data_IF_869621276931
#
_entry.id   IF_869621276931
#
_cell.length_a   1.000
_cell.length_b   1.000
_cell.length_c   1.000
_cell.angle_alpha   90.00
_cell.angle_beta   90.00
_cell.angle_gamma   90.00
#
_symmetry.space_group_name_H-M   'P 1'
#
loop_
_entity.id
_entity.type
_entity.pdbx_description
1 polymer ?
#
# COMPACT_ATOMS: atom_id res chain seq x y z
N UNK A 1 6.97 31.82 -26.87
CA UNK A 1 6.36 31.18 -27.83
C UNK A 1 5.26 30.70 -27.32
N UNK A 2 3.78 30.79 -28.12
CA UNK A 2 2.39 30.45 -28.14
C UNK A 2 3.01 28.99 -28.14
N UNK A 3 2.02 28.18 -27.15
CA UNK A 3 2.27 27.07 -26.93
C UNK A 3 1.11 25.79 -27.86
N UNK A 4 1.82 24.92 -28.71
CA UNK A 4 0.98 24.28 -29.76
C UNK A 4 -0.50 23.60 -28.86
N UNK A 5 -1.72 24.40 -29.65
CA UNK A 5 -3.58 23.22 -29.09
C UNK A 5 -3.15 21.95 -29.24
N UNK A 6 -3.45 21.56 -28.09
CA UNK A 6 -3.40 19.83 -27.89
C UNK A 6 -4.15 19.39 -28.95
N UNK A 7 -5.24 19.92 -29.71
CA UNK A 7 -5.65 19.52 -30.97
C UNK A 7 -4.87 19.53 -31.44
N UNK A 8 -4.61 20.16 -31.98
CA UNK A 8 -3.31 20.33 -32.84
C UNK A 8 -2.20 19.41 -33.02
N UNK A 9 -1.49 19.24 -31.57
CA UNK A 9 -0.85 18.31 -31.06
C UNK A 9 -1.25 16.99 -31.64
N UNK A 10 -2.60 16.70 -31.01
CA UNK A 10 -2.68 14.98 -31.69
C UNK A 10 -3.27 15.12 -32.92
N UNK A 11 -2.93 15.75 -33.76
CA UNK A 11 -3.88 15.77 -35.31
C UNK A 11 -5.48 15.27 -34.96
N UNK A 12 -6.39 16.28 -34.19
CA UNK A 12 -8.10 15.59 -34.20
C UNK A 12 -8.32 17.58 -34.09
N UNK A 13 -9.92 17.18 -34.24
CA UNK A 13 -10.50 18.27 -34.44
C UNK A 13 -10.93 18.38 -33.44
N UNK A 14 -11.81 19.69 -32.61
CA UNK A 14 -11.78 20.42 -31.47
C UNK A 14 -13.38 19.27 -30.78
N UNK A 15 -14.09 18.90 -31.96
CA UNK A 15 -15.45 18.03 -31.95
C UNK A 15 -15.24 16.30 -31.90
N UNK A 16 -13.99 16.56 -31.49
CA UNK A 16 -13.74 15.20 -31.66
C UNK A 16 -13.99 14.55 -30.76
N UNK A 17 -14.44 12.66 -31.02
CA UNK A 17 -14.67 11.67 -29.69
C UNK A 17 -13.50 11.67 -28.90
N UNK A 18 -14.08 10.95 -27.89
CA UNK A 18 -13.04 10.61 -26.67
C UNK A 18 -12.10 9.12 -27.92
N UNK A 19 -12.98 8.09 -28.44
CA UNK A 19 -12.37 7.18 -28.72
C UNK A 19 -11.28 7.86 -30.07
N UNK A 20 -11.54 8.73 -30.88
CA UNK A 20 -10.97 9.78 -31.97
C UNK A 20 -9.47 9.82 -31.08
N UNK A 21 -9.76 10.80 -29.85
CA UNK A 21 -8.61 11.54 -29.19
C UNK A 21 -7.53 10.12 -29.23
N UNK A 22 -8.71 8.88 -28.38
CA UNK A 22 -7.71 7.79 -27.90
C UNK A 22 -6.68 7.53 -29.05
N UNK A 23 -7.15 6.86 -30.26
CA UNK A 23 -6.74 6.60 -31.46
C UNK A 23 -5.74 7.41 -31.73
N UNK A 24 -6.16 8.48 -32.24
CA UNK A 24 -4.95 9.64 -32.58
C UNK A 24 -3.75 9.56 -31.55
N UNK A 25 -3.90 9.50 -30.23
CA UNK A 25 -2.83 9.31 -29.16
C UNK A 25 -1.88 7.87 -29.37
N UNK A 26 -2.56 7.14 -29.73
CA UNK A 26 -1.69 5.70 -30.29
C UNK A 26 -1.11 5.76 -31.09
N UNK A 27 -1.41 6.50 -32.12
CA UNK A 27 -1.01 6.47 -33.63
C UNK A 27 0.22 7.61 -32.84
N UNK A 28 0.25 8.82 -32.60
CA UNK A 28 1.51 9.69 -32.42
C UNK A 28 2.25 9.13 -30.99
N UNK A 29 1.83 8.66 -29.97
CA UNK A 29 2.78 8.03 -29.16
C UNK A 29 3.70 7.04 -30.06
N UNK A 30 3.41 6.02 -30.74
CA UNK A 30 3.89 5.05 -31.45
C UNK A 30 4.93 5.46 -32.66
N UNK A 31 4.55 6.84 -33.18
CA UNK A 31 5.50 7.30 -34.04
C UNK A 31 6.68 8.21 -33.35
N UNK A 32 6.22 8.57 -32.14
CA UNK A 32 7.54 9.59 -31.77
C UNK A 32 7.95 8.43 -30.17
N UNK A 33 7.76 7.22 -30.07
CA UNK A 33 8.22 6.46 -29.12
C UNK A 33 9.82 6.52 -28.87
N UNK A 34 10.32 6.42 -27.65
CA UNK A 34 11.76 6.34 -27.10
C UNK A 34 12.85 5.13 -28.21
N UNK A 35 11.83 4.49 -27.70
CA UNK A 35 12.74 2.96 -28.51
C UNK A 35 12.64 2.92 -29.61
N UNK A 36 12.00 3.56 -30.88
CA UNK A 36 11.89 3.57 -32.33
C UNK A 36 12.40 4.68 -32.70
N UNK A 37 12.84 5.87 -32.00
CA UNK A 37 13.64 7.27 -32.25
C UNK A 37 14.51 7.71 -31.18
N UNK A 38 15.45 6.48 -30.84
CA UNK A 38 16.67 6.28 -29.89
C UNK A 38 17.31 7.51 -30.13
N UNK A 39 17.57 8.20 -29.22
CA UNK A 39 18.48 9.53 -30.23
C UNK A 39 18.00 10.65 -30.58
N UNK A 40 16.64 10.74 -30.51
CA UNK A 40 16.19 11.81 -31.77
C UNK A 40 15.37 13.01 -30.70
N UNK A 41 16.29 13.74 -30.43
CA UNK A 41 15.76 14.97 -29.65
C UNK A 41 14.16 15.56 -29.75
N UNK A 42 14.19 15.23 -30.83
CA UNK A 42 12.59 15.79 -31.54
C UNK A 42 11.70 15.23 -31.46
N UNK A 43 11.84 13.94 -31.93
CA UNK A 43 11.11 13.25 -31.12
C UNK A 43 10.78 12.63 -29.71
N UNK A 44 11.43 12.68 -29.09
CA UNK A 44 11.66 12.78 -27.59
C UNK A 44 10.49 14.11 -27.21
N UNK A 45 10.89 15.21 -27.71
CA UNK A 45 9.87 16.15 -27.18
C UNK A 45 8.32 16.23 -27.73
N UNK A 46 8.81 16.13 -29.33
CA UNK A 46 7.19 15.79 -29.55
C UNK A 46 6.11 14.60 -28.73
N UNK A 47 6.76 13.45 -28.50
CA UNK A 47 6.29 12.24 -27.37
C UNK A 47 5.58 13.12 -25.96
N UNK A 48 7.02 14.08 -25.78
CA UNK A 48 6.38 15.00 -24.34
C UNK A 48 5.30 15.63 -24.36
N UNK A 49 4.78 15.79 -25.30
CA UNK A 49 3.82 17.24 -25.84
C UNK A 49 2.60 16.33 -26.08
N UNK A 50 2.66 15.27 -26.39
CA UNK A 50 1.05 14.00 -26.95
C UNK A 50 1.04 13.69 -25.63
N UNK A 51 2.03 13.22 -24.65
CA UNK A 51 1.47 12.90 -23.33
C UNK A 51 0.51 13.69 -22.66
N UNK A 52 1.12 15.00 -22.68
CA UNK A 52 0.83 16.31 -22.14
C UNK A 52 -0.68 16.27 -22.78
N UNK A 53 -1.07 16.25 -24.01
CA UNK A 53 -2.54 16.78 -24.67
C UNK A 53 -3.70 15.92 -24.61
N UNK A 54 -3.04 14.43 -24.17
CA UNK A 54 -3.56 13.13 -24.10
C UNK A 54 -3.99 13.15 -22.30
N UNK A 55 -2.95 13.89 -21.42
CA UNK A 55 -3.22 13.78 -20.46
C UNK A 55 -4.93 14.73 -19.87
N UNK A 56 -4.70 15.92 -20.70
CA UNK A 56 -5.72 16.67 -20.75
C UNK A 56 -6.99 16.47 -21.38
N UNK A 57 -6.87 16.16 -22.61
CA UNK A 57 -7.91 15.71 -23.45
C UNK A 57 -8.79 14.47 -23.13
N UNK A 58 -8.14 13.23 -22.69
CA UNK A 58 -8.88 12.26 -22.25
C UNK A 58 -9.65 12.13 -21.05
N UNK A 59 -9.96 13.38 -20.83
CA UNK A 59 -9.90 13.53 -19.13
C UNK A 59 -11.71 14.85 -19.19
N UNK A 60 -12.47 14.53 -20.02
CA UNK A 60 -13.76 15.38 -20.09
C UNK A 60 -14.06 16.65 -18.71
N UNK A 61 -13.14 16.42 -17.93
CA UNK A 61 -13.50 18.27 -16.95
C UNK A 61 -12.55 18.83 -17.58
N UNK A 62 -10.91 18.04 -17.39
CA UNK A 62 -10.03 19.02 -17.68
C UNK A 62 -10.03 18.76 -19.33
N UNK A 63 -10.71 18.54 -20.14
CA UNK A 63 -11.00 18.83 -21.47
C UNK A 63 -11.87 19.94 -21.55
N UNK A 64 -13.10 19.99 -20.44
CA UNK A 64 -14.47 21.22 -20.76
C UNK A 64 -13.33 22.18 -19.80
N UNK A 65 -12.05 22.40 -18.98
CA UNK A 65 -11.35 23.51 -18.68
C UNK A 65 -10.71 23.90 -19.41
N UNK A 66 -10.09 23.36 -20.40
CA UNK A 66 -9.22 23.52 -21.54
C UNK A 66 -9.42 24.30 -22.54
N UNK A 67 -10.80 23.75 -23.21
CA UNK A 67 -11.91 24.40 -24.23
C UNK A 67 -12.41 25.77 -23.55
N UNK A 68 -12.82 25.80 -21.75
CA UNK A 68 -12.87 27.26 -21.79
C UNK A 68 -11.70 28.51 -21.61
N UNK A 69 -10.92 27.88 -21.08
CA UNK A 69 -9.50 29.08 -20.48
C UNK A 69 -8.16 28.50 -21.39
N UNK A 70 -8.61 27.48 -22.03
CA UNK A 70 -7.00 27.32 -23.37
C UNK A 70 -6.12 26.74 -22.22
N UNK A 71 -4.62 26.90 -22.36
CA UNK A 71 -3.51 26.30 -21.88
C UNK A 71 -3.18 27.35 -20.39
N UNK A 72 -3.92 28.60 -20.30
CA UNK A 72 -3.77 29.01 -18.73
C UNK A 72 -4.67 28.83 -17.86
N UNK A 73 -5.42 27.88 -17.93
CA UNK A 73 -5.73 26.55 -16.81
C UNK A 73 -4.62 25.45 -16.11
N UNK A 74 -3.87 25.67 -17.27
CA UNK A 74 -2.83 25.04 -16.44
C UNK A 74 -1.46 25.13 -15.94
N UNK A 75 -1.21 26.67 -16.90
CA UNK A 75 -0.05 26.95 -16.36
C UNK A 75 0.20 28.35 -15.00
N UNK A 76 -0.97 28.18 -14.34
CA UNK A 76 -0.88 28.59 -12.97
C UNK A 76 -0.30 28.16 -11.68
N UNK A 77 0.75 27.62 -11.88
CA UNK A 77 1.76 27.27 -10.88
C UNK A 77 2.74 28.20 -10.79
N UNK A 78 2.50 28.95 -9.74
CA UNK A 78 3.68 29.95 -9.69
C UNK A 78 5.28 30.37 -9.95
N UNK A 79 5.85 31.20 -10.09
CA UNK A 79 7.02 31.45 -10.24
C UNK A 79 8.16 31.06 -9.31
N UNK A 80 8.39 29.81 -9.23
CA UNK A 80 9.38 29.19 -8.46
C UNK A 80 9.94 27.85 -8.95
N UNK A 81 11.29 27.91 -9.59
CA UNK A 81 12.25 27.11 -9.71
C UNK A 81 11.92 25.81 -10.56
N UNK A 82 13.27 25.81 -11.75
CA UNK A 82 13.61 24.21 -12.32
C UNK A 82 13.81 23.38 -11.66
N UNK A 83 13.15 22.17 -11.65
CA UNK A 83 14.25 21.14 -11.73
C UNK A 83 13.11 19.71 -11.24
N UNK A 84 12.89 19.06 -12.32
CA UNK A 84 12.77 17.32 -12.15
C UNK A 84 11.85 16.52 -11.94
N UNK A 85 11.54 15.87 -13.58
CA UNK A 85 10.65 15.42 -14.28
C UNK A 85 10.44 13.74 -13.37
N UNK A 86 9.30 13.84 -12.91
CA UNK A 86 8.30 12.64 -12.58
C UNK A 86 7.05 12.69 -12.66
N UNK A 87 6.28 11.95 -13.49
CA UNK A 87 4.60 11.70 -13.77
C UNK A 87 3.91 11.81 -12.62
N UNK A 88 4.25 12.09 -11.45
CA UNK A 88 2.96 11.45 -10.63
C UNK A 88 2.89 12.76 -9.53
N UNK A 89 3.23 14.47 -9.77
CA UNK A 89 3.50 15.29 -9.38
C UNK A 89 1.60 16.16 -9.95
N UNK A 90 1.36 15.99 -11.20
CA UNK A 90 0.59 16.43 -11.60
C UNK A 90 -1.01 16.53 -10.83
N UNK A 91 -1.47 15.42 -10.88
CA UNK A 91 -2.51 14.44 -10.37
C UNK A 91 -3.05 15.18 -8.93
N UNK A 92 -2.27 14.72 -8.25
CA UNK A 92 -1.93 15.21 -6.57
C UNK A 92 -2.35 17.03 -6.49
N UNK A 93 -1.61 18.16 -7.70
CA UNK A 93 -1.92 19.12 -7.09
C UNK A 93 -3.01 20.00 -7.72
N UNK A 94 -3.60 18.97 -9.27
CA UNK A 94 -4.89 19.55 -9.45
C UNK A 94 -5.87 19.30 -8.32
N UNK A 95 -5.92 17.78 -7.84
CA UNK A 95 -7.01 17.72 -6.83
C UNK A 95 -7.02 18.39 -5.38
N UNK A 96 -5.81 18.62 -5.35
CA UNK A 96 -5.90 19.91 -4.03
C UNK A 96 -6.19 21.19 -4.28
N UNK A 97 -5.86 21.74 -5.63
CA UNK A 97 -6.39 22.82 -6.59
C UNK A 97 -8.10 23.01 -6.45
N UNK A 98 -8.07 22.08 -7.52
CA UNK A 98 -9.77 21.86 -7.89
C UNK A 98 -10.80 21.40 -7.21
N UNK A 99 -10.45 20.46 -5.94
CA UNK A 99 -11.42 19.45 -5.11
C UNK A 99 -11.64 20.92 -4.30
N UNK A 100 -11.41 22.07 -3.93
CA UNK A 100 -11.36 23.08 -3.18
C UNK A 100 -12.64 24.36 -4.00
N UNK A 101 -12.49 24.34 -5.13
CA UNK A 101 -13.37 25.47 -5.73
C UNK A 101 -14.37 24.78 -6.34
N UNK A 102 -14.44 23.60 -6.51
CA UNK A 102 -15.63 22.47 -7.08
C UNK A 102 -16.54 22.12 -6.08
N UNK A 103 -15.89 21.82 -5.37
CA UNK A 103 -16.10 21.10 -3.89
C UNK A 103 -17.41 21.96 -2.42
N UNK A 104 -17.72 23.29 -2.86
CA UNK A 104 -18.64 24.01 -2.38
C UNK A 104 -20.10 23.61 -1.91
N UNK A 105 -20.24 21.94 -2.75
CA UNK A 105 -21.43 21.21 -2.43
C UNK A 105 -20.98 19.96 -1.28
N UNK A 106 -21.12 20.28 -0.41
CA UNK A 106 -21.44 18.94 0.81
C UNK A 106 -20.50 18.14 0.54
N UNK A 107 -19.38 17.72 1.14
CA UNK A 107 -18.58 17.17 1.72
C UNK A 107 -17.61 17.46 2.75
N UNK A 108 -18.19 17.92 3.71
CA UNK A 108 -17.83 18.36 5.14
C UNK A 108 -16.58 17.34 4.87
N UNK A 109 -15.39 17.29 5.31
CA UNK A 109 -14.46 16.38 5.59
C UNK A 109 -14.99 15.51 6.88
N UNK A 110 -15.26 14.67 6.38
CA UNK A 110 -15.19 13.73 7.71
C UNK A 110 -14.24 13.45 8.02
N UNK A 111 -13.60 14.28 9.18
CA UNK A 111 -12.73 13.68 9.93
C UNK A 111 -12.17 12.40 10.43
N UNK A 112 -12.45 11.14 9.53
CA UNK A 112 -12.47 10.03 9.17
C UNK A 112 -12.11 9.23 11.12
N UNK A 113 -12.81 8.27 11.04
CA UNK A 113 -12.37 7.47 12.39
C UNK A 113 -11.45 7.23 12.01
N UNK A 114 -9.76 6.95 12.36
CA UNK A 114 -8.65 6.62 11.95
C UNK A 114 -8.41 5.08 11.99
N UNK A 115 -9.20 4.47 10.77
CA UNK A 115 -8.43 2.94 10.81
C UNK A 115 -7.11 2.81 11.91
N UNK A 116 -7.65 1.65 12.11
CA UNK A 116 -6.72 0.91 13.19
C UNK A 116 -4.98 1.25 12.88
N UNK A 117 -4.04 0.58 13.48
CA UNK A 117 -2.82 0.24 12.73
C UNK A 117 -2.40 -1.05 12.44
N UNK A 118 -1.76 -1.04 11.36
CA UNK A 118 -1.47 -2.81 11.11
C UNK A 118 -0.45 -2.96 12.03
N UNK A 119 -0.57 -4.09 12.12
CA UNK A 119 0.21 -4.66 13.03
C UNK A 119 1.34 -5.87 12.02
N UNK A 120 2.34 -5.65 12.84
CA UNK A 120 3.63 -6.66 12.18
C UNK A 120 4.24 -7.74 13.35
N UNK A 121 4.37 -9.16 13.07
CA UNK A 121 4.41 -10.47 13.64
C UNK A 121 5.43 -11.25 12.99
N UNK A 122 6.68 -11.69 13.76
CA UNK A 122 7.60 -12.15 13.10
C UNK A 122 7.25 -13.58 13.52
N UNK A 123 7.23 -14.55 12.46
CA UNK A 123 7.44 -16.01 13.09
C UNK A 123 8.59 -16.60 12.28
N UNK A 124 9.02 -17.72 13.71
CA UNK A 124 9.70 -18.75 12.56
C UNK A 124 9.05 -19.88 12.76
N UNK A 125 10.07 -20.77 12.15
CA UNK A 125 9.32 -21.83 11.89
C UNK A 125 10.58 -23.00 11.06
N UNK A 126 10.72 -24.17 11.87
CA UNK A 126 11.44 -25.42 10.99
C UNK A 126 11.35 -25.40 9.45
N UNK A 127 12.45 -26.20 8.54
CA UNK A 127 12.29 -26.14 7.68
C UNK A 127 11.30 -27.51 7.01
N UNK A 128 11.06 -28.44 8.05
CA UNK A 128 10.12 -29.92 8.38
C UNK A 128 8.72 -29.08 8.28
N UNK A 129 8.63 -28.37 9.30
CA UNK A 129 7.11 -26.93 9.10
C UNK A 129 7.06 -26.24 7.74
N UNK A 130 7.77 -25.63 7.00
CA UNK A 130 7.66 -25.06 5.95
C UNK A 130 7.23 -25.72 4.26
N UNK A 131 8.01 -27.12 4.86
CA UNK A 131 8.16 -27.92 3.76
C UNK A 131 6.44 -28.88 3.95
N UNK A 132 6.16 -29.70 5.16
CA UNK A 132 4.51 -30.05 4.99
C UNK A 132 3.34 -28.76 5.49
N UNK A 133 4.12 -27.88 5.86
CA UNK A 133 2.98 -26.97 6.35
C UNK A 133 2.44 -26.92 7.19
N UNK A 134 2.18 -26.26 8.06
CA UNK A 134 1.65 -26.14 9.90
C UNK A 134 0.27 -25.18 9.81
N UNK A 135 -0.42 -25.52 11.12
CA UNK A 135 -1.21 -24.58 12.04
C UNK A 135 -0.66 -24.57 12.95
N UNK A 136 -0.80 -23.53 13.44
CA UNK A 136 -0.58 -22.66 14.31
C UNK A 136 -1.04 -21.75 15.07
N UNK A 137 -1.51 -21.42 16.58
CA UNK A 137 -1.90 -20.71 17.61
C UNK A 137 -0.67 -19.44 17.98
N UNK A 138 -1.11 -18.05 17.42
CA UNK A 138 0.18 -17.02 17.91
C UNK A 138 -0.68 -16.24 18.82
N UNK A 139 -0.27 -15.69 19.80
CA UNK A 139 -0.85 -14.62 20.69
C UNK A 139 -0.28 -13.59 20.50
N UNK A 140 -1.09 -12.16 20.16
CA UNK A 140 -0.48 -10.98 19.40
C UNK A 140 -0.93 -10.35 20.22
N UNK A 141 0.04 -9.23 21.20
CA UNK A 141 -0.83 -8.15 21.91
C UNK A 141 -1.48 -7.06 20.91
N UNK A 142 -2.13 -6.73 20.95
CA UNK A 142 -3.17 -6.10 20.36
C UNK A 142 -4.53 -5.11 20.98
N UNK A 143 -4.69 -3.52 20.53
CA UNK A 143 -5.63 -3.08 21.32
C UNK A 143 -7.11 -3.30 20.13
N UNK A 144 -8.39 -4.18 21.15
CA UNK A 144 -9.68 -4.72 20.73
C UNK A 144 -10.62 -3.26 20.98
N UNK A 145 -11.82 -3.42 19.97
CA UNK A 145 -12.88 -2.59 20.43
C UNK A 145 -13.37 -2.93 21.38
N UNK A 146 -13.55 -1.87 22.54
CA UNK A 146 -13.99 -2.03 23.89
C UNK A 146 -15.82 -2.35 23.95
N UNK A 147 -15.85 -3.81 24.38
CA UNK A 147 -16.95 -4.31 24.66
C UNK A 147 -17.89 -3.41 24.89
N UNK A 148 -18.28 -2.36 26.21
CA UNK A 148 -18.54 -2.01 27.10
C UNK A 148 -19.43 -1.00 25.97
N UNK A 149 -18.59 0.03 25.32
CA UNK A 149 -19.10 0.92 24.68
C UNK A 149 -18.90 0.33 23.23
N UNK A 150 -18.71 -0.63 22.68
CA UNK A 150 -18.37 -1.25 21.38
C UNK A 150 -17.61 -0.03 20.26
N UNK A 151 -16.55 0.04 20.74
CA UNK A 151 -15.73 1.12 20.08
C UNK A 151 -15.67 2.73 20.57
N UNK A 152 -17.25 3.54 20.75
CA UNK A 152 -17.64 4.46 21.00
C UNK A 152 -16.20 5.29 22.44
N UNK A 153 -16.43 5.14 22.60
CA UNK A 153 -15.91 5.65 24.03
C UNK A 153 -16.27 6.26 25.23
N UNK A 154 -18.13 6.56 25.17
CA UNK A 154 -19.01 6.94 25.59
C UNK A 154 -19.40 5.43 26.48
N UNK A 155 -20.09 6.02 28.12
CA UNK A 155 -20.66 5.31 28.38
C UNK A 155 -21.81 4.74 27.87
N UNK A 156 -21.98 3.34 28.29
CA UNK A 156 -23.34 2.59 27.11
C UNK A 156 -23.27 2.61 25.97
N UNK A 157 -22.34 3.50 25.17
CA UNK A 157 -22.18 3.68 23.41
C UNK A 157 -23.40 4.54 22.61
N UNK A 158 -22.82 5.44 23.66
CA UNK A 158 -24.50 6.24 23.11
C UNK A 158 -23.56 7.49 22.20
N UNK A 159 -23.64 7.71 21.48
CA UNK A 159 -23.01 8.70 20.15
C UNK A 159 -22.28 10.13 21.13
N UNK A 160 -21.69 10.08 20.71
CA UNK A 160 -20.47 11.72 21.56
C UNK A 160 -21.59 12.68 20.85
N UNK A 161 -21.41 13.68 22.25
CA UNK A 161 -22.27 15.17 21.36
C UNK A 161 -21.03 16.07 20.82
N UNK A 162 -21.56 16.96 19.75
CA UNK A 162 -20.92 17.68 18.78
C UNK A 162 -20.48 18.95 19.65
N UNK A 163 -19.13 19.04 19.59
CA UNK A 163 -18.19 19.91 20.16
C UNK A 163 -18.82 21.63 20.58
N UNK A 164 -19.22 21.96 21.80
CA UNK A 164 -19.84 23.39 21.65
C UNK A 164 -19.07 24.38 21.40
N UNK A 165 -17.31 23.99 21.15
CA UNK A 165 -16.84 25.17 20.74
C UNK A 165 -16.10 25.34 19.82
N UNK A 166 -16.22 24.34 18.82
CA UNK A 166 -15.87 24.20 17.45
C UNK A 166 -17.03 23.74 16.44
N UNK A 167 -18.07 23.29 17.15
CA UNK A 167 -19.46 23.14 16.39
C UNK A 167 -19.03 21.80 15.58
N UNK A 168 -17.99 21.20 15.69
CA UNK A 168 -18.02 19.87 14.71
C UNK A 168 -16.72 19.89 13.93
N UNK A 169 -16.05 21.07 13.62
CA UNK A 169 -15.02 21.38 12.61
C UNK A 169 -13.44 20.89 13.33
N UNK A 170 -13.34 20.72 15.06
CA UNK A 170 -12.29 20.21 15.43
C UNK A 170 -11.14 21.35 15.24
N UNK A 171 -11.38 22.62 14.54
CA UNK A 171 -10.54 23.56 14.48
C UNK A 171 -11.51 24.87 14.72
N UNK A 172 -10.51 25.67 15.73
CA UNK A 172 -10.75 27.21 16.24
C UNK A 172 -10.36 28.15 15.79
N UNK A 173 -10.81 29.10 14.60
CA UNK A 173 -9.92 30.27 13.61
C UNK A 173 -9.95 31.29 14.64
N UNK A 174 -8.76 31.87 14.70
CA UNK A 174 -8.31 32.92 15.95
C UNK A 174 -7.72 34.04 14.75
N UNK A 175 -8.41 35.17 14.86
CA UNK A 175 -7.99 36.36 14.21
C UNK A 175 -6.78 37.06 15.21
N UNK A 176 -5.80 37.59 14.48
CA UNK A 176 -4.72 37.85 15.13
C UNK A 176 -4.09 38.92 13.90
N UNK A 177 -4.98 40.05 14.13
CA UNK A 177 -4.60 40.90 13.26
C UNK A 177 -5.17 40.90 11.47
N UNK A 178 -4.19 40.99 11.02
CA UNK A 178 -5.06 40.97 9.44
C UNK A 178 -4.73 39.08 8.64
N UNK A 179 -4.30 38.32 10.18
CA UNK A 179 -3.99 37.13 9.89
C UNK A 179 -5.01 36.12 10.27
N UNK A 180 -5.45 34.82 9.87
CA UNK A 180 -6.46 33.97 10.31
C UNK A 180 -5.47 32.77 10.44
N UNK A 181 -5.49 32.11 11.57
CA UNK A 181 -5.16 31.57 12.03
C UNK A 181 -5.95 29.78 12.44
N UNK A 182 -5.72 28.90 11.94
CA UNK A 182 -6.45 28.09 12.15
C UNK A 182 -5.67 26.67 13.13
N UNK A 183 -6.74 26.41 14.24
CA UNK A 183 -5.55 25.87 15.54
C UNK A 183 -6.92 24.56 16.00
N UNK A 184 -5.92 23.92 16.12
CA UNK A 184 -6.71 22.41 17.17
C UNK A 184 -7.99 23.29 18.22
N UNK A 185 -8.83 22.87 18.01
CA UNK A 185 -10.12 22.82 19.11
C UNK A 185 -9.50 22.69 20.63
N UNK A 186 -9.43 23.55 21.66
CA UNK A 186 -8.91 23.12 22.48
C UNK A 186 -9.56 22.19 23.50
N UNK A 187 -10.90 22.21 23.23
CA UNK A 187 -11.61 21.53 24.03
C UNK A 187 -11.65 20.30 23.54
N UNK A 188 -11.89 19.90 22.34
CA UNK A 188 -11.95 18.53 21.75
C UNK A 188 -10.56 17.95 21.15
N UNK A 189 -9.78 18.85 21.07
CA UNK A 189 -8.71 18.46 20.93
C UNK A 189 -8.05 17.91 19.51
N UNK A 190 -9.19 18.66 18.28
CA UNK A 190 -9.70 18.00 16.94
C UNK A 190 -10.40 16.81 16.85
N UNK A 191 -10.68 16.43 17.82
CA UNK A 191 -11.92 15.40 17.18
C UNK A 191 -13.18 16.38 16.94
N UNK A 192 -13.52 17.26 17.16
CA UNK A 192 -15.02 17.78 16.52
C UNK A 192 -15.74 17.33 17.70
N UNK A 193 -16.07 16.61 18.70
CA UNK A 193 -16.92 15.72 19.49
C UNK A 193 -16.93 15.58 20.77
N UNK A 194 -17.52 15.82 21.73
CA UNK A 194 -17.25 15.90 22.74
C UNK A 194 -17.71 14.79 23.96
N UNK A 195 -16.89 13.83 24.66
CA UNK A 195 -17.41 12.73 25.43
C UNK A 195 -17.50 13.79 26.86
N UNK A 196 -18.78 13.67 27.06
CA UNK A 196 -19.40 14.21 28.49
C UNK A 196 -19.44 12.89 29.58
N UNK A 197 -19.28 11.87 29.34
CA UNK A 197 -19.62 10.25 30.32
C UNK A 197 -18.59 9.38 29.18
N UNK A 198 -17.48 9.53 29.77
CA UNK A 198 -16.59 8.94 29.38
C UNK A 198 -16.80 7.07 29.82
N UNK A 199 -16.16 6.20 28.98
CA UNK A 199 -16.61 5.02 29.29
C UNK A 199 -15.97 4.01 30.15
N UNK A 200 -15.49 3.98 31.44
CA UNK A 200 -14.87 2.96 32.49
C UNK A 200 -14.30 2.04 32.30
N UNK A 201 -14.10 1.30 31.38
CA UNK A 201 -13.42 0.22 30.90
C UNK A 201 -12.46 0.86 29.73
N UNK A 202 -12.76 1.40 29.36
CA UNK A 202 -11.58 2.15 28.19
C UNK A 202 -11.01 3.67 28.49
N UNK A 203 -11.61 4.20 29.34
CA UNK A 203 -11.60 5.86 29.85
C UNK A 203 -11.93 6.71 28.20
N UNK A 204 -12.47 6.82 27.68
CA UNK A 204 -12.83 7.16 27.08
C UNK A 204 -12.05 6.87 25.40
N UNK A 205 -11.60 6.07 25.37
CA UNK A 205 -10.79 5.46 24.10
C UNK A 205 -11.46 5.52 23.04
N UNK A 206 -12.49 4.38 23.45
CA UNK A 206 -13.22 3.14 22.55
C UNK A 206 -12.05 2.25 22.39
N UNK A 207 -11.28 1.89 22.87
CA UNK A 207 -10.19 0.53 23.34
C UNK A 207 -9.73 0.38 24.20
N UNK A 208 -9.38 -1.44 24.28
CA UNK A 208 -8.40 -1.81 25.36
C UNK A 208 -7.52 -2.62 24.79
N UNK A 209 -6.55 -2.72 25.60
CA UNK A 209 -5.24 -3.90 25.43
C UNK A 209 -5.59 -4.66 25.63
N UNK A 210 -5.67 -5.54 25.17
CA UNK A 210 -5.29 -7.36 24.96
C UNK A 210 -4.73 -8.16 23.97
N UNK A 211 -4.31 -9.57 24.67
CA UNK A 211 -3.97 -10.36 24.03
C UNK A 211 -4.80 -10.98 23.26
N UNK A 212 -4.90 -11.23 21.37
CA UNK A 212 -5.44 -12.00 21.03
C UNK A 212 -4.84 -13.28 20.38
N UNK A 213 -5.47 -14.67 20.85
CA UNK A 213 -5.02 -15.99 20.18
C UNK A 213 -5.62 -15.88 19.18
N UNK A 214 -4.77 -15.96 17.53
CA UNK A 214 -5.25 -15.91 16.50
C UNK A 214 -4.31 -17.38 15.54
N UNK A 215 -5.19 -18.42 15.26
CA UNK A 215 -4.87 -19.35 14.45
C UNK A 215 -4.82 -19.54 13.14
N UNK A 216 -2.93 -19.67 12.40
CA UNK A 216 -2.41 -18.90 11.48
C UNK A 216 -2.05 -20.57 10.69
N UNK A 217 -2.95 -20.58 9.24
CA UNK A 217 -2.77 -21.99 8.48
C UNK A 217 -1.39 -21.08 7.69
N UNK A 218 -0.13 -21.93 7.97
CA UNK A 218 1.15 -21.85 6.95
C UNK A 218 1.01 -22.97 5.92
N UNK A 219 0.76 -22.53 4.56
CA UNK A 219 0.99 -23.64 3.44
C UNK A 219 2.48 -23.92 3.13
N UNK A 220 1.73 -25.38 2.89
CA UNK A 220 3.08 -26.65 2.65
C UNK A 220 3.99 -25.54 1.35
N UNK A 221 5.51 -25.86 1.55
CA UNK A 221 6.60 -24.86 0.63
C UNK A 221 6.85 -23.62 0.67
N UNK A 222 5.70 -23.30 1.99
CA UNK A 222 6.31 -21.39 1.94
C UNK A 222 8.21 -21.47 2.46
N UNK A 223 8.26 -20.11 1.59
CA UNK A 223 9.20 -19.69 1.44
C UNK A 223 9.92 -18.90 2.69
N UNK A 224 11.56 -18.56 2.78
CA UNK A 224 11.87 -17.53 3.71
C UNK A 224 11.56 -15.96 3.54
N UNK A 225 10.89 -15.08 4.05
CA UNK A 225 10.49 -14.34 4.07
C UNK A 225 9.35 -13.87 3.46
N UNK A 226 8.26 -14.93 3.06
CA UNK A 226 7.00 -15.34 3.19
C UNK A 226 5.82 -14.37 3.74
N UNK A 227 5.20 -13.73 3.46
CA UNK A 227 3.96 -12.39 3.91
C UNK A 227 2.83 -12.85 4.11
N UNK A 228 1.93 -13.34 5.52
CA UNK A 228 0.88 -13.52 5.33
C UNK A 228 -0.09 -12.55 6.09
N UNK A 229 -1.27 -12.30 5.46
CA UNK A 229 -1.90 -10.96 5.89
C UNK A 229 -3.13 -11.78 6.59
N UNK A 230 -3.63 -11.03 7.49
CA UNK A 230 -4.97 -11.68 8.20
C UNK A 230 -5.75 -10.08 8.48
N UNK A 231 -6.54 -10.22 7.72
CA UNK A 231 -7.49 -8.99 7.31
C UNK A 231 -8.45 -8.70 8.53
N UNK A 232 -8.37 -7.48 8.80
CA UNK A 232 -8.89 -7.16 10.40
C UNK A 232 -8.15 -7.65 11.82
N UNK A 233 -7.21 -7.94 11.56
CA UNK A 233 -6.68 -8.24 13.22
C UNK A 233 -5.71 -7.71 13.56
N UNK A 234 -5.08 -6.32 13.22
CA UNK A 234 -4.64 -5.00 13.41
C UNK A 234 -5.54 -4.54 14.84
N UNK A 235 -4.72 -3.60 14.96
CA UNK A 235 -5.20 -2.72 16.08
C UNK A 235 -6.59 -2.19 15.48
N UNK A 236 -7.63 -2.06 16.57
CA UNK A 236 -8.90 -1.69 16.71
C UNK A 236 -8.63 -0.51 16.02
N UNK A 237 -9.71 0.75 14.91
CA UNK A 237 -9.39 2.20 15.04
C UNK A 237 -10.15 2.71 15.85
N UNK A 238 -10.04 3.77 15.60
CA UNK A 238 -10.85 5.22 16.94
C UNK A 238 -12.01 5.27 16.60
N UNK A 239 -13.15 5.51 17.36
CA UNK A 239 -14.15 5.84 17.52
C UNK A 239 -15.13 4.79 16.31
N UNK A 240 -14.87 3.35 16.49
CA UNK A 240 -15.48 2.83 15.82
C UNK A 240 -15.15 2.64 14.36
N UNK A 241 -14.19 3.10 13.64
CA UNK A 241 -13.34 3.07 12.75
C UNK A 241 -12.89 1.05 13.02
N UNK A 242 -12.79 0.86 11.09
CA UNK A 242 -12.46 -0.36 10.98
C UNK A 242 -11.00 -0.64 11.96
N UNK A 243 -10.75 -1.82 12.25
CA UNK A 243 -9.49 -2.57 12.39
C UNK A 243 -8.30 -2.37 11.29
N UNK A 244 -6.92 -2.09 11.57
CA UNK A 244 -5.56 -2.44 10.44
C UNK A 244 -6.05 -3.76 10.27
N UNK A 245 -5.08 -4.11 9.79
CA UNK A 245 -4.41 -5.72 9.61
C UNK A 245 -3.33 -6.36 10.17
N UNK A 246 -2.94 -7.93 10.32
CA UNK A 246 -2.02 -8.42 10.65
C UNK A 246 -1.14 -8.46 9.48
N UNK A 247 -0.02 -8.59 9.55
CA UNK A 247 1.31 -9.02 8.84
C UNK A 247 2.33 -9.83 9.29
N UNK A 248 2.07 -11.01 9.13
CA UNK A 248 2.96 -11.78 9.76
C UNK A 248 3.97 -12.40 8.75
N UNK A 249 5.26 -12.04 8.84
CA UNK A 249 6.95 -12.28 8.38
C UNK A 249 7.34 -13.64 8.66
N UNK A 250 7.08 -14.84 7.62
CA UNK A 250 8.10 -16.27 8.02
C UNK A 250 9.53 -15.98 7.78
N UNK A 251 9.93 -16.62 8.91
CA UNK A 251 11.39 -16.94 8.40
C UNK A 251 11.83 -18.36 9.15
N UNK A 252 12.65 -18.84 8.11
CA UNK A 252 12.90 -20.23 7.76
C UNK A 252 13.97 -20.38 8.58
N UNK A 253 13.90 -21.52 10.28
CA UNK A 253 15.51 -21.54 10.65
C UNK A 253 16.17 -22.47 10.19
N UNK A 254 17.25 -21.99 9.98
CA UNK A 254 18.55 -22.82 9.13
C UNK A 254 18.44 -24.33 9.86
N UNK A 255 18.59 -25.30 8.70
CA UNK A 255 18.80 -26.88 9.66
C UNK A 255 20.13 -27.06 9.67
N UNK A 256 20.59 -27.92 10.31
CA UNK A 256 21.90 -28.85 10.63
C UNK A 256 21.88 -29.36 9.37
N UNK A 257 21.36 -30.54 8.51
CA UNK A 257 22.04 -31.18 7.43
C UNK A 257 21.20 -30.23 6.10
N UNK A 258 20.01 -29.96 6.25
CA UNK A 258 19.15 -29.58 4.73
C UNK A 258 19.75 -28.19 4.55
N UNK A 259 19.93 -27.53 3.23
CA UNK A 259 19.92 -26.42 2.88
C UNK A 259 18.99 -26.11 1.66
N UNK A 260 18.04 -24.72 1.59
CA UNK A 260 16.99 -24.76 0.96
C UNK A 260 17.68 -23.88 0.03
N UNK A 261 17.56 -23.91 -1.77
CA UNK A 261 17.53 -22.88 -2.74
C UNK A 261 16.39 -23.21 -3.56
N UNK A 262 15.47 -22.07 -3.21
CA UNK A 262 14.12 -22.19 -4.03
C UNK A 262 13.48 -23.18 -3.86
N UNK A 263 12.89 -24.17 -4.57
CA UNK A 263 12.37 -25.17 -4.57
C UNK A 263 13.24 -27.08 -4.49
N UNK A 264 14.51 -26.39 -4.55
CA UNK A 264 15.37 -27.19 -4.31
C UNK A 264 15.85 -27.66 -2.71
N UNK A 265 16.06 -28.79 -1.89
CA UNK A 265 16.60 -28.89 -0.67
C UNK A 265 17.80 -29.91 -1.02
N UNK A 266 19.08 -29.15 -0.46
CA UNK A 266 20.79 -30.00 -0.58
C UNK A 266 21.29 -29.94 0.48
N UNK A 267 21.40 -31.74 0.77
CA UNK A 267 22.21 -32.25 2.00
C UNK A 267 23.43 -32.61 1.80
N UNK A 268 24.46 -32.38 2.48
CA UNK A 268 25.29 -32.94 2.99
C UNK A 268 25.85 -34.51 3.16
N UNK A 269 26.07 -35.34 3.18
CA UNK A 269 25.96 -36.78 3.60
C UNK A 269 27.39 -37.64 3.41
N UNK A 270 28.32 -38.01 4.31
CA UNK A 270 29.40 -38.99 4.50
C UNK A 270 29.31 -39.81 3.86
N UNK A 271 29.98 -40.33 3.15
CA UNK A 271 29.62 -41.69 2.64
C UNK A 271 31.78 -42.95 2.91
N UNK A 272 31.51 -43.75 3.10
CA UNK A 272 32.41 -44.48 3.06
C UNK A 272 33.55 -44.64 2.17
N UNK A 273 34.44 -44.76 2.11
CA UNK A 273 35.76 -44.72 0.87
C UNK A 273 35.37 -45.47 -0.09
N UNK A 274 35.12 -46.88 0.93
CA UNK A 274 34.48 -48.69 -0.09
C UNK A 274 33.29 -48.21 -1.15
N UNK A 275 32.32 -47.75 -0.20
CA UNK A 275 30.93 -47.34 -1.06
C UNK A 275 31.47 -46.46 -2.08
N UNK A 276 31.96 -45.42 -2.53
CA UNK A 276 32.61 -44.65 -3.30
C UNK A 276 33.26 -45.04 -4.24
N UNK A 277 34.57 -46.14 -3.84
CA UNK A 277 35.40 -46.58 -4.95
C UNK A 277 34.52 -47.86 -5.53
N UNK A 278 33.54 -49.17 -4.27
CA UNK A 278 33.19 -49.68 -4.97
C UNK A 278 31.55 -50.06 -5.86
N UNK A 279 30.72 -49.00 -4.91
CA UNK A 279 29.66 -48.57 -5.48
C UNK A 279 28.68 -48.85 -4.64
N UNK A 280 27.38 -48.84 -4.16
CA UNK A 280 26.88 -49.34 -3.37
C UNK A 280 25.57 -48.74 -3.32
N UNK A 281 25.00 -48.87 -2.05
CA UNK A 281 22.94 -48.01 -1.67
C UNK A 281 23.72 -47.43 -0.15
N UNK A 282 23.27 -46.17 0.02
CA UNK A 282 23.19 -45.45 1.34
C UNK A 282 21.92 -44.91 2.02
N UNK A 283 21.43 -44.65 2.87
CA UNK A 283 20.33 -44.34 3.26
C UNK A 283 20.69 -42.56 3.70
N UNK A 284 19.81 -41.82 3.54
CA UNK A 284 19.35 -40.39 3.43
C UNK A 284 18.46 -39.83 4.20
N UNK A 285 18.82 -39.01 5.24
CA UNK A 285 17.48 -38.29 5.77
C UNK A 285 16.75 -38.06 4.43
N UNK A 286 15.70 -37.83 4.49
CA UNK A 286 14.36 -36.94 3.78
C UNK A 286 13.89 -35.70 4.88
N UNK A 287 13.35 -34.89 3.99
CA UNK A 287 13.16 -33.52 4.60
C UNK A 287 11.58 -33.86 5.61
N UNK A 288 10.77 -34.87 5.02
CA UNK A 288 9.81 -35.59 5.96
C UNK A 288 9.57 -36.16 6.88
N UNK A 289 11.42 -36.64 7.34
CA UNK A 289 11.74 -37.49 8.59
C UNK A 289 11.70 -38.92 8.34
N UNK A 290 11.34 -39.08 7.16
CA UNK A 290 11.90 -40.71 5.85
C UNK A 290 13.39 -40.92 6.18
N UNK A 291 13.40 -41.80 5.42
CA UNK A 291 14.73 -42.22 4.60
C UNK A 291 14.66 -42.76 3.67
N UNK A 292 15.49 -42.02 2.41
CA UNK A 292 15.18 -42.32 1.37
C UNK A 292 16.45 -43.56 1.11
N UNK A 293 16.73 -44.39 0.23
CA UNK A 293 17.85 -44.83 -0.59
C UNK A 293 18.20 -44.55 -1.83
N UNK A 294 19.64 -44.34 -1.58
CA UNK A 294 20.45 -44.07 -3.30
C UNK A 294 21.46 -44.76 -3.59
N UNK A 295 21.46 -45.33 -4.89
CA UNK A 295 22.55 -45.93 -4.93
C UNK A 295 23.40 -44.73 -5.41
N UNK A 296 25.04 -45.48 -5.26
CA UNK A 296 25.90 -44.39 -5.48
C UNK A 296 26.75 -45.50 -6.44
N UNK A 297 26.92 -44.33 -7.38
CA UNK A 297 27.90 -45.35 -8.88
C UNK A 297 29.27 -45.59 -8.29
N UNK A 298 30.42 -46.61 -8.88
CA UNK A 298 31.43 -46.57 -8.39
C UNK A 298 32.34 -45.42 -8.99
N UNK A 299 33.30 -45.07 -8.25
CA UNK A 299 33.86 -44.43 -8.50
C UNK A 299 33.51 -42.60 -8.55
N UNK A 300 32.80 -42.46 -7.58
CA UNK A 300 31.97 -41.36 -7.21
C UNK A 300 33.01 -40.44 -6.03
N UNK A 301 32.97 -39.27 -6.73
CA UNK A 301 34.04 -38.26 -5.69
C UNK A 301 33.12 -37.68 -5.68
N UNK A 302 34.23 -36.58 -4.31
CA UNK A 302 33.30 -35.50 -3.50
C UNK A 302 32.74 -34.61 -4.14
N UNK A 303 31.57 -33.89 -3.89
CA UNK A 303 30.48 -33.12 -4.80
C UNK A 303 29.89 -33.21 -5.73
N UNK A 304 29.60 -34.91 -5.87
CA UNK A 304 28.58 -35.23 -6.88
C UNK A 304 26.98 -35.35 -6.28
#
# INVERSE_FOLDING_TARGET
>A
MAKDDFYTTLGVDRDASADEIKKAYRKMAMKYHPDRNAGDEVAEKNFKKVNEANDVLSDDEKRAAYDRFGHAAFEQGGPGEAGGFGGAGFADIFEDMFGDFMGSGGRGGRQGSARGSDLRYNMEISITDAFKGNKTNIRVPTSVSCDDCKGIGTKGGVAPDTCPACHGHGKVRAQQGFFTIERSCPTCQGAGKFIKDACSNCSGSGRVHQEKTLSVTIPAGVEDGTRIRLSGEGEAGLNGAPSGDLYIFISVSPHHIFQREGANIYCSVPIPLTTAALGGHIEVPTVDGGRARITIPTGTQSDH
#
